data_IF_069129426971
#
_entry.id   IF_069129426971
#
_cell.length_a   1.000
_cell.length_b   1.000
_cell.length_c   1.000
_cell.angle_alpha   90.00
_cell.angle_beta   90.00
_cell.angle_gamma   90.00
#
_symmetry.space_group_name_H-M   'P 1'
#
loop_
_entity.id
_entity.type
_entity.pdbx_description
1 polymer ?
#
# COMPACT_ATOMS: atom_id res chain seq x y z
N UNK A 1 -16.05 17.43 10.59
CA UNK A 1 -14.53 17.14 10.54
C UNK A 1 -14.14 16.75 11.07
N UNK A 2 -13.71 15.30 11.87
CA UNK A 2 -12.58 15.16 12.54
C UNK A 2 -10.98 15.34 12.39
N UNK A 3 -10.60 15.37 13.86
CA UNK A 3 -9.27 15.51 13.58
C UNK A 3 -8.37 14.09 13.65
N UNK A 4 -7.73 13.78 12.60
CA UNK A 4 -7.04 12.26 12.52
C UNK A 4 -5.91 12.27 14.05
N UNK A 5 -6.19 11.31 14.61
CA UNK A 5 -5.35 10.73 15.88
C UNK A 5 -3.34 11.09 14.72
N UNK A 6 -2.57 11.24 15.76
CA UNK A 6 -1.18 10.62 15.67
C UNK A 6 -0.69 9.71 16.63
N UNK A 7 -0.23 8.42 16.49
CA UNK A 7 -0.80 7.12 15.12
C UNK A 7 -2.18 7.61 14.53
N UNK A 8 -2.84 7.19 13.31
CA UNK A 8 -3.57 7.01 13.09
C UNK A 8 -4.07 5.73 13.11
N UNK A 9 -3.39 4.59 13.47
CA UNK A 9 -3.61 3.19 13.55
C UNK A 9 -2.49 2.85 14.31
N UNK A 10 -2.80 1.96 15.35
CA UNK A 10 -1.94 0.97 15.28
C UNK A 10 -2.74 -0.93 15.66
N UNK A 11 -1.97 -1.61 14.94
CA UNK A 11 -2.98 -2.65 15.21
C UNK A 11 -2.68 -3.78 16.60
N UNK A 12 -3.57 -3.94 16.85
CA UNK A 12 -3.84 -4.50 18.24
C UNK A 12 -3.54 -5.85 18.40
N UNK A 13 -3.48 -6.65 17.44
CA UNK A 13 -3.03 -8.03 17.54
C UNK A 13 -1.33 -8.23 17.58
N UNK A 14 -0.48 -7.88 16.36
CA UNK A 14 0.84 -7.76 16.34
C UNK A 14 1.40 -6.62 16.38
N UNK A 15 0.66 -5.79 16.73
CA UNK A 15 1.66 -4.13 16.25
C UNK A 15 2.44 -4.01 15.43
N UNK A 16 1.88 -4.33 13.83
CA UNK A 16 2.96 -4.35 12.61
C UNK A 16 1.90 -3.85 11.34
N UNK A 17 1.50 -3.24 11.70
CA UNK A 17 0.25 -2.50 10.36
C UNK A 17 1.39 -1.53 9.60
N UNK A 18 1.39 -2.30 8.75
CA UNK A 18 2.19 -2.18 7.58
C UNK A 18 1.37 -1.81 6.14
N UNK A 19 1.60 -0.98 4.83
CA UNK A 19 1.43 -1.43 3.48
C UNK A 19 -0.50 -1.22 3.61
N UNK A 20 -0.60 0.12 3.98
CA UNK A 20 -2.15 -0.16 4.11
C UNK A 20 -2.51 0.52 2.52
N UNK A 21 -3.98 0.15 2.01
CA UNK A 21 -4.99 0.42 1.70
C UNK A 21 -5.95 0.99 1.98
N UNK A 22 -6.78 1.89 1.43
CA UNK A 22 -8.42 2.50 2.31
C UNK A 22 -9.35 2.52 0.93
N UNK A 23 -10.45 1.70 0.85
CA UNK A 23 -11.53 0.80 0.35
C UNK A 23 -12.83 1.65 1.14
N UNK A 24 -13.80 1.78 0.63
CA UNK A 24 -15.36 2.15 1.02
C UNK A 24 -16.08 0.60 0.80
N UNK A 25 -16.62 0.60 1.70
CA UNK A 25 -17.30 -0.88 1.89
C UNK A 25 -18.64 -0.40 1.64
N UNK A 26 -19.13 -0.48 0.23
CA UNK A 26 -20.35 -0.18 -0.03
C UNK A 26 -21.97 -0.29 1.10
N UNK A 27 -21.74 -1.88 1.20
CA UNK A 27 -22.82 -2.52 2.17
C UNK A 27 -23.17 -2.25 3.15
N UNK A 28 -21.90 -2.24 4.00
CA UNK A 28 -21.60 -1.69 5.83
C UNK A 28 -21.53 -0.10 5.88
N UNK A 29 -21.24 0.41 4.74
CA UNK A 29 -21.44 1.53 4.50
C UNK A 29 -20.57 2.61 5.53
N UNK A 30 -19.13 2.51 5.37
CA UNK A 30 -17.88 2.42 6.40
C UNK A 30 -16.72 2.10 5.57
N UNK A 31 -15.26 2.84 5.80
CA UNK A 31 -14.39 3.07 5.12
C UNK A 31 -13.34 1.59 6.00
N UNK A 32 -13.00 0.75 5.22
CA UNK A 32 -11.96 0.09 5.96
C UNK A 32 -10.68 0.37 5.14
N UNK A 33 -9.61 -0.16 5.98
CA UNK A 33 -8.65 -0.36 5.52
C UNK A 33 -7.66 -1.70 5.42
N UNK A 34 -7.26 -1.99 4.79
CA UNK A 34 -6.70 -3.51 4.61
C UNK A 34 -5.02 -2.96 4.99
N UNK A 35 -4.50 -3.92 5.86
CA UNK A 35 -2.75 -3.49 5.46
C UNK A 35 -2.59 -5.50 5.70
N UNK A 36 -0.76 -5.02 5.84
CA UNK A 36 0.35 -5.90 6.27
C UNK A 36 0.55 -6.09 7.42
N UNK A 37 -0.61 -7.10 8.05
CA UNK A 37 0.28 -7.26 9.50
C UNK A 37 1.11 -8.38 10.21
N UNK A 38 2.33 -7.46 10.07
CA UNK A 38 4.17 -7.44 10.21
C UNK A 38 3.51 -8.21 12.19
N UNK A 39 4.60 -9.12 12.73
CA UNK A 39 4.40 -9.80 13.52
C UNK A 39 5.43 -9.24 14.71
N UNK A 40 5.35 -7.79 14.74
CA UNK A 40 6.48 -6.73 15.34
C UNK A 40 6.66 -7.81 16.97
N UNK A 41 5.67 -8.12 17.74
CA UNK A 41 5.68 -8.49 18.59
C UNK A 41 5.73 -10.01 19.24
N UNK A 42 5.94 -10.65 17.86
CA UNK A 42 6.18 -11.88 18.13
C UNK A 42 7.51 -12.45 18.62
N UNK A 43 8.11 -13.22 20.05
CA UNK A 43 9.51 -13.29 20.18
C UNK A 43 9.82 -14.54 19.38
N UNK A 44 11.42 -14.25 19.37
CA UNK A 44 12.00 -15.36 18.77
C UNK A 44 12.17 -15.51 17.22
N UNK A 45 11.68 -14.35 16.79
CA UNK A 45 11.65 -14.77 15.51
C UNK A 45 13.32 -14.45 14.59
N UNK A 46 13.92 -14.85 13.64
CA UNK A 46 15.32 -14.63 13.13
C UNK A 46 14.67 -14.00 11.83
N UNK A 47 15.89 -13.38 11.84
CA UNK A 47 16.12 -12.34 10.19
C UNK A 47 15.12 -11.68 10.01
N UNK A 48 14.25 -11.80 8.95
CA UNK A 48 13.08 -11.21 8.42
C UNK A 48 11.66 -11.92 8.57
N UNK A 49 11.79 -13.23 9.64
CA UNK A 49 10.78 -13.82 9.77
C UNK A 49 9.13 -12.71 10.27
N UNK A 50 9.89 -12.33 11.09
CA UNK A 50 8.50 -11.41 11.58
C UNK A 50 7.50 -10.32 10.67
N UNK A 51 8.47 -10.29 9.47
CA UNK A 51 7.58 -9.96 8.37
C UNK A 51 6.78 -10.96 6.96
N UNK A 52 7.23 -12.43 7.52
CA UNK A 52 6.58 -13.69 6.62
C UNK A 52 5.48 -13.84 7.79
N UNK A 53 4.69 -14.92 7.62
CA UNK A 53 3.70 -15.55 7.92
C UNK A 53 2.49 -14.39 8.13
N UNK A 54 2.59 -13.38 7.64
CA UNK A 54 1.66 -12.45 7.67
C UNK A 54 0.25 -12.51 7.21
N UNK A 55 -0.65 -12.07 7.99
CA UNK A 55 -1.79 -12.25 7.13
C UNK A 55 -2.31 -10.49 6.77
N UNK A 56 -3.07 -10.17 6.02
CA UNK A 56 -4.02 -8.47 5.73
C UNK A 56 -5.10 -8.80 6.92
N UNK A 57 -4.81 -7.43 7.51
CA UNK A 57 -5.55 -7.30 8.65
C UNK A 57 -6.97 -6.26 8.11
N UNK A 58 -7.42 -6.35 8.79
CA UNK A 58 -8.79 -5.21 8.65
C UNK A 58 -8.88 -4.18 9.89
N UNK A 59 -9.02 -2.98 9.20
CA UNK A 59 -9.53 -1.98 10.29
C UNK A 59 -10.60 -1.43 9.35
N UNK A 60 -11.66 -0.74 10.40
CA UNK A 60 -12.88 0.18 9.49
C UNK A 60 -13.09 1.88 10.33
N UNK A 61 -13.54 2.32 9.32
CA UNK A 61 -13.62 3.71 10.21
C UNK A 61 -15.21 4.14 9.70
N UNK A 62 -15.71 5.08 10.08
CA UNK A 62 -16.99 5.62 9.76
C UNK A 62 -16.90 7.03 9.29
N UNK A 63 -15.57 7.67 9.95
CA UNK A 63 -15.50 8.98 9.85
C UNK A 63 -13.90 9.29 9.00
N UNK A 64 -13.57 8.35 8.81
CA UNK A 64 -11.53 7.98 7.92
C UNK A 64 -10.72 8.62 9.09
N UNK A 65 -10.97 9.27 10.72
CA UNK A 65 -10.33 9.60 11.61
C UNK A 65 -9.97 8.17 12.77
N UNK A 66 -11.13 8.03 13.07
CA UNK A 66 -10.89 6.52 13.73
C UNK A 66 -10.71 5.24 13.56
N UNK A 67 -10.18 4.71 13.71
CA UNK A 67 -9.71 3.23 13.46
C UNK A 67 -10.13 2.59 14.63
N UNK A 68 -10.44 1.40 13.88
CA UNK A 68 -11.03 -0.07 14.84
C UNK A 68 -10.57 -1.17 14.03
N UNK A 69 -9.83 -2.23 14.64
CA UNK A 69 -9.57 -3.30 14.67
C UNK A 69 -11.26 -4.48 14.12
N UNK A 70 -10.83 -5.18 12.66
CA UNK A 70 -12.27 -5.96 12.67
C UNK A 70 -11.70 -7.23 12.59
N UNK A 71 -11.04 -7.82 11.91
CA UNK A 71 -10.19 -9.16 11.96
C UNK A 71 -9.33 -9.01 10.72
N UNK A 72 -9.04 -10.31 10.33
CA UNK A 72 -7.79 -10.19 9.00
C UNK A 72 -8.42 -11.07 7.85
N UNK A 73 -8.27 -10.12 6.62
CA UNK A 73 -9.03 -10.79 5.34
C UNK A 73 -8.88 -12.31 5.46
N UNK A 74 -10.06 -13.28 5.01
CA UNK A 74 -10.52 -14.69 4.42
C UNK A 74 -9.91 -14.71 2.95
N UNK A 75 -8.42 -15.47 3.06
CA UNK A 75 -7.85 -15.27 1.49
C UNK A 75 -8.15 -16.78 1.16
N UNK A 76 -9.20 -17.49 0.41
CA UNK A 76 -8.66 -18.98 -0.14
C UNK A 76 -7.29 -19.48 -1.03
N UNK A 77 -6.25 -18.92 -1.09
CA UNK A 77 -5.11 -19.32 -1.41
C UNK A 77 -4.34 -19.73 -0.59
N UNK A 78 -3.92 -21.55 -0.31
CA UNK A 78 -3.03 -21.83 0.35
C UNK A 78 -2.47 -23.56 -0.85
N UNK A 79 -1.84 -22.74 -1.70
CA UNK A 79 -1.20 -24.15 -2.24
C UNK A 79 -0.48 -24.64 -1.63
N UNK A 80 0.33 -24.04 -0.69
CA UNK A 80 1.34 -24.51 0.59
C UNK A 80 0.70 -24.52 2.10
N UNK A 81 2.13 -25.28 2.68
CA UNK A 81 1.07 -24.82 4.17
C UNK A 81 1.61 -24.05 5.00
N UNK A 82 2.65 -23.44 4.52
CA UNK A 82 3.33 -21.82 5.30
C UNK A 82 3.14 -21.02 3.93
N UNK A 83 2.51 -20.10 4.23
CA UNK A 83 2.85 -18.71 3.39
C UNK A 83 2.55 -17.28 4.16
N UNK A 84 2.85 -16.41 3.44
CA UNK A 84 3.07 -14.88 3.56
C UNK A 84 2.21 -13.94 2.67
N UNK A 85 1.06 -13.01 3.14
CA UNK A 85 0.44 -12.13 2.03
C UNK A 85 1.19 -10.44 2.36
N UNK A 86 1.66 -9.39 1.73
CA UNK A 86 1.67 -8.31 1.65
C UNK A 86 1.18 -7.31 1.03
N UNK A 87 1.23 -5.97 1.42
CA UNK A 87 0.73 -5.10 0.64
C UNK A 87 -0.72 -5.42 -0.59
N UNK A 88 -1.66 -5.30 0.25
CA UNK A 88 -2.72 -5.59 -0.37
C UNK A 88 -2.89 -4.09 -1.31
N UNK A 89 -3.74 -4.51 -2.97
CA UNK A 89 -3.91 -3.41 -3.93
C UNK A 89 -5.31 -3.54 -3.64
N UNK A 90 -6.56 -2.79 -3.45
CA UNK A 90 -7.87 -3.17 -3.65
C UNK A 90 -8.83 -1.87 -4.50
N UNK A 91 -9.54 -2.61 -5.01
CA UNK A 91 -10.29 -2.10 -5.85
C UNK A 91 -12.00 -2.71 -6.39
N UNK A 92 -12.86 -1.30 -6.41
CA UNK A 92 -13.92 -2.17 -6.47
C UNK A 92 -14.58 -1.77 -8.64
N UNK A 93 -15.33 -2.38 -8.58
CA UNK A 93 -15.36 -2.66 -10.32
C UNK A 93 -17.21 -3.35 -10.27
N UNK A 94 -17.77 -2.62 -10.72
CA UNK A 94 -19.56 -3.57 -11.06
C UNK A 94 -19.97 -4.21 -9.95
N UNK A 95 -19.50 -3.70 -8.91
CA UNK A 95 -20.56 -4.92 -7.77
C UNK A 95 -19.40 -5.67 -7.16
N UNK A 96 -18.21 -5.42 -7.59
CA UNK A 96 -17.52 -7.12 -7.26
C UNK A 96 -15.86 -6.27 -6.48
N UNK A 97 -15.36 -6.34 -6.16
CA UNK A 97 -14.09 -5.96 -5.64
C UNK A 97 -12.84 -6.62 -5.71
N UNK A 98 -12.04 -6.68 -6.10
CA UNK A 98 -10.86 -6.86 -6.39
C UNK A 98 -9.85 -6.91 -5.86
N UNK A 99 -8.69 -7.90 -5.53
CA UNK A 99 -7.62 -7.66 -4.59
C UNK A 99 -6.44 -8.28 -5.57
N UNK A 100 -5.61 -7.42 -5.72
CA UNK A 100 -4.17 -8.19 -6.43
C UNK A 100 -3.45 -7.88 -5.08
N UNK A 101 -2.79 -9.07 -4.64
CA UNK A 101 -2.11 -9.75 -3.56
C UNK A 101 -0.39 -9.99 -3.53
N UNK A 102 0.64 -9.04 -3.13
CA UNK A 102 2.23 -10.40 -3.17
C UNK A 102 1.73 -11.13 -2.33
N UNK A 103 2.02 -12.19 -2.73
CA UNK A 103 1.87 -13.74 -2.01
C UNK A 103 2.91 -14.55 -2.18
N UNK A 104 3.88 -14.96 -0.87
CA UNK A 104 4.83 -15.72 -0.42
C UNK A 104 5.03 -16.71 -0.20
N UNK A 105 5.06 -17.92 -0.81
CA UNK A 105 5.25 -19.60 -0.84
C UNK A 105 5.96 -20.22 0.91
N UNK A 106 6.15 -19.46 1.76
CA UNK A 106 6.52 -19.68 2.81
C UNK A 106 6.68 -18.74 4.02
N UNK A 107 7.77 -19.36 5.37
CA UNK A 107 7.85 -18.11 6.27
C UNK A 107 9.43 -18.32 6.38
N UNK A 108 10.15 -17.37 5.90
CA UNK A 108 11.71 -17.28 5.33
C UNK A 108 12.53 -15.91 6.27
N UNK A 109 13.83 -16.43 6.79
CA UNK A 109 14.70 -15.41 7.59
C UNK A 109 15.50 -14.85 6.64
N UNK A 110 15.42 -14.61 4.91
CA UNK A 110 15.77 -13.98 4.54
C UNK A 110 15.10 -13.74 3.55
N UNK A 111 15.24 -12.63 2.03
CA UNK A 111 14.69 -12.05 0.94
C UNK A 111 15.12 -12.73 0.09
N UNK A 112 15.40 -14.66 -0.24
CA UNK A 112 16.22 -14.63 -1.52
C UNK A 112 14.97 -16.02 -2.09
N UNK A 113 13.77 -15.73 -1.76
CA UNK A 113 12.53 -16.43 -1.69
C UNK A 113 11.43 -16.17 -3.24
N UNK A 114 11.09 -16.52 -4.08
CA UNK A 114 9.87 -16.48 -4.90
C UNK A 114 8.99 -15.81 -4.33
N UNK A 115 8.23 -14.79 -5.05
CA UNK A 115 7.01 -13.71 -4.74
C UNK A 115 6.43 -13.88 -6.08
N UNK A 116 4.68 -13.70 -5.95
CA UNK A 116 4.16 -13.15 -7.21
C UNK A 116 2.66 -12.52 -6.48
N UNK A 117 2.02 -12.11 -7.83
CA UNK A 117 1.05 -10.87 -7.33
C UNK A 117 -0.16 -11.98 -7.49
N UNK A 118 -1.49 -12.09 -6.92
CA UNK A 118 -2.22 -13.18 -6.88
C UNK A 118 -3.61 -12.02 -7.32
N UNK A 119 -4.50 -12.17 -7.93
CA UNK A 119 -5.65 -12.04 -8.24
C UNK A 119 -6.84 -12.39 -7.52
N UNK A 120 -7.66 -12.03 -6.36
CA UNK A 120 -8.84 -11.85 -5.75
C UNK A 120 -9.33 -11.45 -5.63
N UNK A 121 -10.51 -11.98 -5.32
CA UNK A 121 -12.22 -11.17 -6.40
C UNK A 121 -13.17 -11.62 -4.82
N UNK A 122 -13.88 -10.49 -4.23
CA UNK A 122 -14.72 -10.38 -3.00
C UNK A 122 -16.14 -9.44 -3.18
N UNK A 123 -17.75 -10.14 -2.62
CA UNK A 123 -18.30 -9.38 -2.36
C UNK A 123 -18.49 -8.70 -1.23
N UNK A 124 -17.52 -8.97 -0.29
CA UNK A 124 -18.22 -8.58 0.84
C UNK A 124 -16.60 -7.54 1.91
N UNK A 125 -16.03 -7.92 1.02
CA UNK A 125 -14.56 -7.06 1.62
C UNK A 125 -13.39 -7.94 3.00
N UNK A 126 -14.27 -9.54 3.12
CA UNK A 126 -13.90 -10.16 4.03
C UNK A 126 -13.91 -11.69 3.71
N UNK A 127 -14.38 -12.01 2.77
CA UNK A 127 -13.91 -13.79 1.99
C UNK A 127 -13.20 -13.32 0.70
N UNK A 128 -12.30 -13.71 0.47
CA UNK A 128 -11.40 -13.36 -0.78
C UNK A 128 -11.28 -14.48 -1.87
N UNK A 129 -12.00 -14.73 -2.84
CA UNK A 129 -11.62 -15.91 -3.92
C UNK A 129 -10.93 -16.20 -4.34
N UNK A 130 -10.04 -17.01 -4.62
CA UNK A 130 -8.63 -17.12 -5.78
C UNK A 130 -9.14 -16.85 -7.15
N UNK A 131 -8.67 -16.39 -7.95
CA UNK A 131 -8.98 -16.05 -9.26
C UNK A 131 -7.61 -16.80 -9.82
N UNK A 132 -6.80 -16.23 -10.08
CA UNK A 132 -5.18 -16.67 -10.55
C UNK A 132 -3.88 -16.16 -9.72
N UNK A 133 -2.99 -16.55 -10.44
CA UNK A 133 -1.35 -15.90 -9.90
C UNK A 133 -1.37 -15.32 -11.31
N UNK A 134 -0.96 -13.81 -11.35
CA UNK A 134 -0.13 -13.33 -12.58
C UNK A 134 1.24 -13.69 -13.22
N UNK A 135 0.64 -13.70 -14.15
CA UNK A 135 2.18 -13.54 -15.38
C UNK A 135 2.82 -12.59 -15.55
N UNK A 136 3.74 -11.84 -14.82
CA UNK A 136 4.52 -10.62 -15.09
C UNK A 136 5.89 -11.13 -15.52
N UNK A 137 6.26 -9.57 -15.41
CA UNK A 137 7.80 -9.62 -15.64
C UNK A 137 8.76 -11.16 -15.25
N UNK A 138 8.47 -11.57 -13.98
CA UNK A 138 9.39 -11.68 -13.31
C UNK A 138 8.80 -12.50 -12.16
N UNK A 139 9.36 -13.99 -11.42
CA UNK A 139 8.89 -14.38 -10.43
C UNK A 139 9.14 -13.94 -8.82
N UNK A 140 9.72 -12.64 -9.12
CA UNK A 140 10.24 -11.80 -7.92
C UNK A 140 9.39 -10.61 -8.30
N UNK A 141 8.00 -10.28 -8.69
CA UNK A 141 7.21 -9.46 -8.57
C UNK A 141 6.19 -9.00 -6.96
N UNK A 142 6.03 -7.43 -6.49
CA UNK A 142 5.31 -7.38 -5.49
C UNK A 142 4.28 -5.89 -5.86
N UNK A 143 3.35 -5.40 -4.61
CA UNK A 143 3.28 -3.85 -4.52
C UNK A 143 2.44 -3.91 -5.70
N UNK A 144 1.60 -4.58 -6.22
CA UNK A 144 -0.04 -3.94 -7.45
C UNK A 144 -0.31 -2.49 -6.96
N UNK A 145 -0.64 -1.76 -8.10
CA UNK A 145 -1.70 -1.08 -7.82
C UNK A 145 -2.24 -1.03 -9.08
N UNK A 146 -3.71 -0.60 -8.94
CA UNK A 146 -4.32 -0.79 -10.33
C UNK A 146 -5.32 0.53 -10.54
N UNK A 147 -5.17 1.31 -12.02
CA UNK A 147 -6.22 1.89 -12.24
C UNK A 147 -7.19 1.65 -13.22
N UNK A 148 -8.19 2.40 -13.49
CA UNK A 148 -8.56 2.35 -14.72
C UNK A 148 -8.02 3.51 -15.72
N UNK A 149 -8.10 2.78 -16.98
CA UNK A 149 -7.49 3.87 -17.95
C UNK A 149 -8.57 4.53 -18.45
N UNK A 150 -8.31 6.01 -19.19
CA UNK A 150 -9.24 6.85 -19.77
C UNK A 150 -10.02 6.28 -20.96
N UNK A 151 -9.36 5.17 -21.99
CA UNK A 151 -9.90 4.70 -23.13
C UNK A 151 -10.21 3.47 -22.71
N UNK A 152 -10.44 2.78 -21.45
CA UNK A 152 -11.37 1.94 -21.20
C UNK A 152 -9.70 1.17 -21.16
N UNK A 153 -10.02 -0.54 -20.20
CA UNK A 153 -9.69 -1.28 -19.71
C UNK A 153 -8.63 -0.57 -18.42
N UNK A 154 -7.80 -1.19 -18.08
CA UNK A 154 -6.76 -1.11 -16.62
C UNK A 154 -5.94 -1.14 -16.78
N UNK A 155 -4.41 -0.48 -16.18
CA UNK A 155 -3.50 -0.53 -15.55
C UNK A 155 -2.97 -0.81 -14.47
N UNK A 156 -2.15 -1.97 -14.07
CA UNK A 156 -1.40 -2.28 -13.18
C UNK A 156 0.39 -1.90 -12.93
N UNK A 157 0.31 -0.79 -12.10
CA UNK A 157 2.26 -0.91 -11.51
C UNK A 157 2.35 -1.79 -10.60
N UNK A 158 3.75 -2.59 -10.76
CA UNK A 158 4.38 -3.18 -9.55
C UNK A 158 5.50 -3.32 -9.54
N UNK A 159 6.35 -3.68 -9.13
CA UNK A 159 7.88 -3.62 -8.72
C UNK A 159 8.12 -4.89 -9.32
N UNK A 160 8.85 -5.16 -9.70
CA UNK A 160 10.18 -5.83 -10.55
C UNK A 160 11.42 -5.70 -10.08
N UNK A 161 11.44 -6.81 -9.01
CA UNK A 161 12.72 -6.90 -7.97
C UNK A 161 13.98 -7.19 -8.97
N UNK A 162 14.25 -8.07 -9.61
CA UNK A 162 15.44 -8.65 -10.20
C UNK A 162 15.75 -7.73 -11.10
N UNK A 163 15.11 -6.53 -11.80
CA UNK A 163 15.64 -5.41 -12.53
C UNK A 163 15.43 -4.17 -11.70
N UNK A 164 16.81 -4.18 -10.18
CA UNK A 164 16.84 -3.59 -9.43
C UNK A 164 15.84 -2.84 -8.84
N UNK A 165 14.39 -3.23 -8.54
CA UNK A 165 13.60 -3.42 -8.05
C UNK A 165 13.29 -1.76 -8.70
N UNK A 166 12.36 -1.79 -10.25
CA UNK A 166 12.41 -0.94 -11.10
C UNK A 166 10.81 -1.03 -10.91
N UNK A 167 10.32 -0.02 -11.52
CA UNK A 167 8.25 -0.04 -11.57
C UNK A 167 8.03 -1.10 -13.10
N UNK A 168 7.29 -1.57 -13.04
CA UNK A 168 6.87 -1.90 -14.06
C UNK A 168 5.23 -1.87 -14.46
N UNK A 169 4.58 -2.10 -15.47
CA UNK A 169 3.34 -1.97 -15.69
C UNK A 169 2.89 -3.16 -16.73
N UNK A 170 1.69 -3.63 -16.41
CA UNK A 170 0.71 -4.67 -17.37
C UNK A 170 -1.06 -3.57 -17.59
N UNK A 171 -1.21 -4.23 -18.58
CA UNK A 171 -2.49 -3.79 -19.05
C UNK A 171 -3.80 -4.91 -19.13
N UNK A 172 -4.72 -4.37 -18.81
CA UNK A 172 -6.01 -5.70 -18.98
C UNK A 172 -7.13 -4.88 -19.12
N UNK A 173 -8.02 -5.85 -20.22
CA UNK A 173 -8.99 -5.77 -20.91
C UNK A 173 -10.15 -5.57 -19.87
N UNK A 174 -9.88 -6.56 -18.66
CA UNK A 174 -10.76 -7.67 -18.21
C UNK A 174 -10.53 -7.36 -16.42
N UNK A 175 -9.57 -7.32 -15.94
CA UNK A 175 -9.41 -7.46 -14.63
C UNK A 175 -8.64 -9.00 -14.27
N UNK A 176 -8.84 -9.37 -15.23
CA UNK A 176 -8.72 -10.67 -14.99
C UNK A 176 -6.95 -11.30 -15.24
N UNK A 177 -6.92 -11.08 -16.91
CA UNK A 177 -6.08 -11.03 -17.56
C UNK A 177 -4.58 -10.04 -17.84
N UNK A 178 -3.77 -10.50 -17.68
CA UNK A 178 -2.77 -9.36 -17.87
C UNK A 178 -2.08 -9.32 -18.44
N UNK A 179 -1.32 -8.41 -19.56
CA UNK A 179 0.21 -8.37 -20.46
C UNK A 179 0.94 -7.15 -19.79
N UNK A 180 1.99 -8.06 -19.36
CA UNK A 180 3.53 -7.05 -18.99
C UNK A 180 3.54 -6.29 -20.33
N UNK A 181 3.70 -4.96 -19.76
CA UNK A 181 4.10 -4.08 -21.37
C UNK A 181 5.64 -3.59 -20.58
N UNK A 182 6.80 -4.07 -19.48
CA UNK A 182 8.05 -3.14 -19.17
C UNK A 182 8.18 -2.24 -18.53
N UNK A 183 9.12 -1.63 -18.59
CA UNK A 183 9.52 -0.78 -17.39
C UNK A 183 8.53 0.78 -17.33
N UNK A 184 8.38 0.89 -16.38
CA UNK A 184 7.45 2.40 -16.36
C UNK A 184 8.49 3.24 -15.84
N UNK A 185 9.13 3.34 -14.49
CA UNK A 185 10.01 3.75 -13.99
C UNK A 185 11.32 3.35 -13.55
N UNK A 186 12.58 3.68 -13.43
CA UNK A 186 13.64 2.56 -13.18
C UNK A 186 14.82 3.66 -12.84
N UNK A 187 14.95 4.88 -12.44
CA UNK A 187 15.99 6.22 -12.46
C UNK A 187 16.24 5.60 -10.85
N UNK A 188 15.21 4.89 -9.93
CA UNK A 188 15.88 4.72 -8.81
C UNK A 188 15.20 3.43 -8.50
N UNK A 189 16.01 2.37 -7.63
CA UNK A 189 14.99 1.21 -6.65
C UNK A 189 14.41 1.47 -6.27
N UNK A 190 13.04 1.51 -5.64
CA UNK A 190 12.25 1.45 -4.74
C UNK A 190 11.08 0.08 -4.83
N UNK A 191 9.95 0.81 -4.20
CA UNK A 191 8.86 -0.50 -4.06
C UNK A 191 7.36 0.27 -3.98
N UNK A 192 6.29 -0.38 -3.62
CA UNK A 192 5.14 0.41 -3.21
C UNK A 192 4.32 1.37 -4.11
N UNK A 193 4.39 1.22 -5.49
CA UNK A 193 3.89 2.20 -6.35
C UNK A 193 2.26 2.00 -5.95
N UNK A 194 1.99 3.68 -5.64
CA UNK A 194 0.54 4.21 -5.55
C UNK A 194 0.39 5.09 -6.96
N UNK A 195 -0.34 4.77 -7.87
CA UNK A 195 -1.05 5.76 -8.49
C UNK A 195 -2.06 6.34 -8.31
N UNK A 196 -2.73 7.54 -8.76
CA UNK A 196 -3.49 8.37 -8.50
C UNK A 196 -3.66 9.89 -9.30
N UNK A 197 -4.97 10.08 -10.00
CA UNK A 197 -5.21 11.20 -10.52
C UNK A 197 -5.94 12.40 -9.31
N UNK A 198 -5.20 13.28 -9.61
CA UNK A 198 -5.29 14.73 -8.81
C UNK A 198 -4.22 15.95 -9.19
N UNK A 199 -5.63 17.09 -9.54
CA UNK A 199 -5.25 18.15 -10.05
C UNK A 199 -4.88 18.35 -11.61
N UNK A 200 -5.38 17.82 -12.39
CA UNK A 200 -5.02 17.19 -13.45
C UNK A 200 -3.66 16.53 -14.28
N UNK A 201 -2.86 15.79 -13.03
CA UNK A 201 -2.26 14.89 -13.23
C UNK A 201 -2.78 13.72 -12.83
N UNK A 202 -2.10 12.42 -13.56
CA UNK A 202 -1.64 11.45 -13.06
C UNK A 202 -0.23 11.14 -12.38
N UNK A 203 -0.37 10.80 -10.74
CA UNK A 203 0.82 10.72 -10.60
C UNK A 203 1.19 9.34 -10.18
N UNK A 204 2.28 9.40 -9.83
CA UNK A 204 2.98 8.28 -9.24
C UNK A 204 3.88 8.34 -8.02
N UNK A 205 4.03 7.64 -6.69
CA UNK A 205 4.38 7.43 -5.97
C UNK A 205 4.81 6.82 -5.40
N UNK A 206 6.30 6.22 -5.21
CA UNK A 206 6.91 4.86 -4.78
C UNK A 206 8.10 5.21 -3.53
N UNK A 207 7.65 4.22 -2.76
CA UNK A 207 8.71 3.81 -1.73
C UNK A 207 10.28 3.79 -2.34
N UNK A 208 11.15 4.82 -1.79
CA UNK A 208 12.43 4.40 -2.39
C UNK A 208 13.40 4.44 -1.19
N UNK A 209 12.88 3.87 0.05
CA UNK A 209 13.59 3.78 1.54
C UNK A 209 14.49 4.77 2.24
N UNK A 210 13.64 6.18 1.21
CA UNK A 210 14.30 7.21 1.55
C UNK A 210 13.75 8.58 1.95
N UNK A 211 11.98 8.06 2.43
CA UNK A 211 10.62 8.45 1.54
C UNK A 211 10.81 7.73 0.35
N UNK A 212 9.57 8.97 0.22
CA UNK A 212 8.81 8.44 -1.63
C UNK A 212 9.08 9.85 -2.76
N UNK A 213 9.24 9.08 -3.82
CA UNK A 213 9.59 9.96 -4.92
C UNK A 213 8.16 10.20 -5.94
N UNK A 214 8.11 10.98 -6.39
CA UNK A 214 7.00 11.50 -7.08
C UNK A 214 7.34 11.69 -8.39
N UNK A 215 6.44 11.11 -9.22
CA UNK A 215 6.30 11.24 -10.53
C UNK A 215 4.86 12.24 -11.27
N UNK A 216 5.00 12.52 -12.56
CA UNK A 216 3.44 12.66 -12.34
C UNK A 216 3.23 12.85 -14.13
N UNK A 217 1.93 12.27 -15.15
CA UNK A 217 1.89 11.98 -15.79
C UNK A 217 0.43 12.54 -16.89
N UNK A 218 0.38 12.92 -17.86
CA UNK A 218 -0.57 13.34 -18.82
C UNK A 218 -1.43 12.02 -19.50
N UNK A 219 -0.30 10.82 -19.58
CA UNK A 219 -0.83 9.92 -20.40
C UNK A 219 -0.66 8.21 -19.91
N UNK A 220 -0.02 8.28 -18.55
CA UNK A 220 0.29 6.82 -17.55
C UNK A 220 1.20 6.65 -18.16
N UNK A 221 1.84 6.54 -19.40
CA UNK A 221 3.31 6.41 -19.94
C UNK A 221 4.46 7.27 -19.77
N UNK A 222 4.31 8.44 -20.10
CA UNK A 222 5.61 9.05 -20.27
C UNK A 222 5.80 9.81 -18.41
N UNK A 223 6.57 9.75 -17.68
CA UNK A 223 6.47 10.14 -16.36
C UNK A 223 7.40 11.22 -15.65
N UNK A 224 7.29 12.36 -15.78
CA UNK A 224 7.76 13.21 -15.03
C UNK A 224 8.14 13.07 -13.70
N UNK A 225 9.46 12.94 -13.05
CA UNK A 225 10.17 13.21 -11.63
C UNK A 225 9.87 14.16 -10.95
N UNK A 226 9.29 14.02 -9.83
CA UNK A 226 9.31 15.83 -8.94
C UNK A 226 10.78 15.72 -8.53
N UNK A 227 10.80 16.90 -8.34
CA UNK A 227 12.40 16.96 -7.99
C UNK A 227 12.75 16.29 -6.13
N UNK A 228 11.95 16.97 -5.41
CA UNK A 228 11.71 16.91 -3.82
C UNK A 228 11.03 15.32 -3.64
N UNK A 229 11.17 14.51 -2.53
CA UNK A 229 10.70 13.30 -2.07
C UNK A 229 9.70 13.89 -1.22
N UNK A 230 8.73 13.37 -0.70
CA UNK A 230 8.00 13.86 0.49
C UNK A 230 8.15 12.52 1.50
N UNK A 231 7.99 12.60 2.77
CA UNK A 231 8.28 11.89 4.05
C UNK A 231 9.37 11.64 3.99
N UNK A 232 10.54 12.33 3.59
CA UNK A 232 11.99 11.65 4.00
C UNK A 232 12.61 12.37 5.58
N UNK A 233 12.03 13.31 5.61
CA UNK A 233 12.05 13.90 6.84
C UNK A 233 11.33 13.04 8.12
N UNK A 234 11.83 13.30 9.13
CA UNK A 234 11.13 12.80 10.36
C UNK A 234 10.38 13.84 10.73
N UNK A 235 9.15 13.48 11.52
CA UNK A 235 8.22 14.46 12.01
C UNK A 235 8.24 14.51 13.32
N UNK A 236 7.85 15.63 14.21
CA UNK A 236 8.13 15.78 15.43
C UNK A 236 6.91 15.33 16.17
N UNK A 237 6.09 14.30 15.78
CA UNK A 237 4.79 13.61 16.89
C UNK A 237 5.95 12.35 17.21
N UNK A 238 5.50 12.19 18.74
CA UNK A 238 6.12 10.88 19.67
C UNK A 238 6.58 9.70 18.92
N UNK A 239 5.79 8.95 18.15
CA UNK A 239 6.00 7.94 17.43
C UNK A 239 5.96 8.24 16.39
N UNK A 240 6.43 9.21 15.70
CA UNK A 240 6.63 10.17 13.92
C UNK A 240 8.14 10.34 13.27
N UNK A 241 8.87 10.42 14.48
CA UNK A 241 10.32 10.26 13.86
C UNK A 241 11.33 9.69 13.27
N UNK A 242 10.74 9.20 12.07
CA UNK A 242 11.32 8.54 11.49
C UNK A 242 10.72 8.44 9.62
N UNK A 243 11.39 8.25 8.47
CA UNK A 243 10.72 7.65 7.55
C UNK A 243 9.72 7.48 7.12
N UNK A 244 8.40 7.96 6.44
CA UNK A 244 7.68 7.31 5.67
C UNK A 244 7.96 5.98 4.86
N UNK A 245 6.75 5.59 4.92
CA UNK A 245 7.32 3.75 4.22
C UNK A 245 6.29 3.51 3.56
N UNK A 246 5.97 2.26 2.74
CA UNK A 246 5.13 1.93 1.60
C UNK A 246 3.31 2.65 1.71
N UNK A 247 2.81 3.57 0.98
CA UNK A 247 1.92 4.24 1.05
C UNK A 247 0.42 4.13 0.28
N UNK A 248 -0.88 4.35 0.56
CA UNK A 248 -1.92 4.67 -0.51
C UNK A 248 -1.86 5.97 -0.30
N UNK A 249 -2.67 6.37 -0.89
CA UNK A 249 -3.11 7.81 -1.88
C UNK A 249 -4.81 7.75 -1.99
N UNK A 250 -5.76 8.37 -0.92
CA UNK A 250 -6.82 8.43 -1.55
C UNK A 250 -7.32 9.73 -1.89
N UNK A 251 -7.98 9.87 -2.88
CA UNK A 251 -8.08 11.30 -3.35
C UNK A 251 -10.14 11.43 -2.96
N UNK A 252 -10.16 12.22 -2.25
CA UNK A 252 -11.30 12.49 -1.79
C UNK A 252 -11.90 13.75 -1.98
N UNK A 253 -13.07 14.25 -3.28
CA UNK A 253 -13.31 15.33 -3.91
C UNK A 253 -11.79 15.85 -4.31
N UNK A 254 -12.16 17.07 -3.98
CA UNK A 254 -10.33 18.05 -4.59
C UNK A 254 -9.40 17.85 -3.58
N UNK A 255 -9.29 16.83 -2.53
CA UNK A 255 -8.71 16.88 -1.60
C UNK A 255 -7.78 15.36 -1.82
N UNK A 256 -6.71 15.36 -1.65
CA UNK A 256 -5.87 13.80 -1.44
C UNK A 256 -5.07 13.54 -0.31
N UNK A 257 -5.38 12.69 0.56
CA UNK A 257 -4.56 11.86 1.64
C UNK A 257 -3.73 11.17 1.33
N UNK A 258 -2.24 10.95 2.01
CA UNK A 258 -1.69 9.91 1.93
C UNK A 258 -1.45 9.10 3.43
N UNK A 259 -1.79 7.86 3.31
CA UNK A 259 -1.75 7.24 4.32
C UNK A 259 -0.41 6.27 4.20
N UNK A 260 0.83 5.97 5.67
CA UNK A 260 1.75 5.15 5.50
C UNK A 260 2.31 4.99 6.72
N UNK A 261 3.08 3.82 6.54
CA UNK A 261 3.20 3.19 7.42
C UNK A 261 4.76 3.75 8.45
N UNK A 262 5.11 3.71 9.08
CA UNK A 262 6.43 3.98 10.00
C UNK A 262 6.85 3.13 10.65
N UNK A 263 8.54 2.78 10.92
CA UNK A 263 8.86 2.40 12.06
C UNK A 263 9.42 3.49 13.09
N UNK A 264 8.46 3.46 14.19
CA UNK A 264 8.88 4.67 15.20
C UNK A 264 10.15 4.09 15.93
N UNK A 265 10.55 2.90 16.29
CA UNK A 265 11.74 2.81 16.61
C UNK A 265 13.33 2.33 15.93
N UNK A 266 12.73 2.53 14.40
CA UNK A 266 13.77 2.22 13.61
C UNK A 266 15.11 2.61 13.32
N UNK A 267 15.71 3.14 14.57
CA UNK A 267 17.27 3.50 14.74
C UNK A 267 17.58 2.91 16.45
N UNK A 268 16.13 2.02 17.06
CA UNK A 268 16.62 1.00 17.97
C UNK A 268 18.02 0.06 17.80
N UNK A 269 18.66 0.00 18.75
CA UNK A 269 19.85 -0.28 18.60
C UNK A 269 19.98 -2.42 18.15
N UNK A 270 19.12 -2.58 18.83
CA UNK A 270 18.81 -4.11 18.75
C UNK A 270 17.34 -4.65 18.28
N UNK A 271 17.58 -5.32 17.17
CA UNK A 271 16.54 -5.87 16.90
C UNK A 271 15.16 -7.11 17.55
N UNK A 272 14.34 -6.52 17.18
CA UNK A 272 13.09 -6.63 18.43
C UNK A 272 12.13 -5.94 18.31
N UNK A 273 10.56 -6.19 18.90
CA UNK A 273 10.05 -5.63 18.96
C UNK A 273 10.13 -4.02 18.71
N UNK A 274 10.48 -3.31 19.53
CA UNK A 274 10.45 -1.83 19.54
C UNK A 274 11.29 -1.36 17.84
N UNK A 275 12.29 -1.85 17.25
CA UNK A 275 12.58 -1.58 16.09
C UNK A 275 11.54 -2.33 14.78
N UNK A 276 10.71 -2.90 15.45
CA UNK A 276 10.33 -4.38 13.97
C UNK A 276 8.46 -3.23 14.30
N UNK A 277 7.88 -2.56 15.24
CA UNK A 277 6.89 -2.26 15.68
C UNK A 277 6.73 -1.23 14.28
N UNK A 278 5.45 -1.07 13.56
CA UNK A 278 4.63 -0.07 12.45
C UNK A 278 3.34 0.46 12.92
N UNK A 279 3.04 1.43 12.46
CA UNK A 279 2.04 1.97 13.02
C UNK A 279 1.65 2.48 11.59
N UNK A 280 -0.25 3.16 11.39
CA UNK A 280 0.09 4.36 10.23
C UNK A 280 -0.25 5.71 10.57
N UNK A 281 0.26 6.25 9.64
CA UNK A 281 0.35 7.78 10.20
C UNK A 281 -0.67 8.41 8.89
N UNK A 282 -1.02 9.01 8.77
CA UNK A 282 -2.22 10.03 7.36
C UNK A 282 -1.51 11.52 7.37
N UNK A 283 -0.78 11.81 6.15
CA UNK A 283 -1.10 13.68 5.83
C UNK A 283 -1.88 13.74 4.99
N UNK A 284 -2.27 15.59 4.66
CA UNK A 284 -2.99 15.65 3.26
C UNK A 284 -1.75 15.84 3.03
N UNK A 285 -2.09 15.93 1.14
CA UNK A 285 -1.05 16.61 0.07
C UNK A 285 -1.48 17.68 -0.09
N UNK A 286 -0.84 18.65 -0.65
CA UNK A 286 -1.22 19.61 -1.31
C UNK A 286 -0.50 19.66 -2.39
N UNK A 287 -0.57 21.04 -3.15
CA UNK A 287 0.08 21.57 -4.43
C UNK A 287 1.38 23.00 -4.34
N UNK A 288 2.67 22.71 -4.20
CA UNK A 288 3.41 24.12 -4.07
C UNK A 288 3.76 23.89 -5.75
N UNK A 289 4.07 25.08 -6.35
CA UNK A 289 4.08 25.10 -7.56
C UNK A 289 4.22 23.89 -8.73
N UNK A 290 3.27 23.70 -8.96
CA UNK A 290 2.48 22.59 -9.51
C UNK A 290 3.26 21.23 -8.91
N UNK A 291 4.01 20.98 -7.63
CA UNK A 291 4.62 19.78 -6.99
C UNK A 291 3.50 19.25 -6.10
N UNK A 292 3.55 17.91 -5.62
CA UNK A 292 3.29 17.36 -4.37
C UNK A 292 4.00 17.70 -2.77
N UNK A 293 3.45 18.34 -2.31
CA UNK A 293 4.05 18.34 -0.96
C UNK A 293 3.36 18.01 -0.40
N UNK A 294 3.68 18.01 1.31
CA UNK A 294 3.29 17.06 2.34
C UNK A 294 3.92 17.45 3.63
N UNK A 295 3.06 18.53 4.21
CA UNK A 295 3.18 18.65 5.75
C UNK A 295 3.11 17.97 6.51
N UNK A 296 3.85 16.72 7.39
CA UNK A 296 3.42 15.54 7.98
C UNK A 296 2.84 16.09 9.40
N UNK A 297 3.53 17.17 9.76
CA UNK A 297 3.30 18.04 10.89
C UNK A 297 1.78 18.55 11.05
N UNK A 298 1.60 19.35 10.27
CA UNK A 298 -0.11 20.01 10.34
C UNK A 298 -0.79 18.78 10.56
N UNK A 299 -2.29 19.45 11.68
CA UNK A 299 -3.40 18.56 11.96
C UNK A 299 -3.63 17.85 10.75
N UNK A 300 -4.47 17.13 10.50
CA UNK A 300 -5.08 16.44 9.19
C UNK A 300 -6.59 16.46 10.01
N UNK A 301 -7.52 17.32 9.15
CA UNK A 301 -8.91 16.98 8.88
C UNK A 301 -9.37 16.51 8.30
N UNK A 302 -9.46 15.00 8.53
CA UNK A 302 -10.46 14.22 7.49
C UNK A 302 -11.90 14.44 7.37
N UNK A 303 -11.97 14.23 6.26
CA UNK A 303 -13.77 14.05 5.80
C UNK A 303 -13.84 13.64 4.49
N UNK A 304 -13.77 11.94 4.48
CA UNK A 304 -13.79 11.52 3.49
C UNK A 304 -15.38 11.39 3.52
N UNK A 305 -15.99 12.08 1.97
CA UNK A 305 -17.18 11.61 1.52
C UNK A 305 -17.23 9.98 0.44
N UNK A 306 -18.40 9.64 0.54
CA UNK A 306 -18.52 8.86 -0.51
C UNK A 306 -18.73 9.51 -2.15
N UNK A 307 -17.78 9.42 -2.85
CA UNK A 307 -18.24 10.18 -4.12
C UNK A 307 -19.32 9.10 -4.63
N UNK A 308 -20.27 10.06 -5.42
CA UNK A 308 -21.13 9.27 -6.28
C UNK A 308 -20.49 8.83 -7.41
#
# INVERSE_FOLDING_TARGET
MAIAPKPLYRDSVYDGAADPVIVWHKQQQTWYMFYTNRRANQPQLDGVTWVHGTRIGIASSKDGANWKYVDTADIQYRPVADYTHWAPEVMEHNGLYHMYLTYVPGVFADWKHPRDIVHLTSTDLRHWKFESVLKLASERVIDACVIALPGGGWRMWYNNELDKKSIYYADSDDLYHWTDKGKAVGDRGGEGPKVFYWKEYYWMLVDNWAGMSLYRSKDLTQWEKQPERILEQPGTGAEDGAIGGHADVLVNGDRAYVYYFIHPGKNHPTDGYEKRRSLIQVAELTLTNGWITCDRNAPVKIQLSVSK
#
